data_IF_500525976533
#
_entry.id   IF_500525976533
#
_cell.length_a   1.000
_cell.length_b   1.000
_cell.length_c   1.000
_cell.angle_alpha   90.00
_cell.angle_beta   90.00
_cell.angle_gamma   90.00
#
_symmetry.space_group_name_H-M   'P 1'
#
loop_
_entity.id
_entity.type
_entity.pdbx_description
1 polymer ?
#
# COMPACT_ATOMS: atom_id res chain seq x y z
N UNK A 1 -1.70 24.34 59.79
CA UNK A 1 -1.84 24.53 58.43
C UNK A 1 -2.13 25.62 58.13
N UNK A 2 -1.02 26.67 57.38
CA UNK A 2 -1.37 27.90 57.62
C UNK A 2 -2.02 28.51 56.05
N UNK A 3 -3.46 28.44 56.12
CA UNK A 3 -3.77 28.19 54.55
C UNK A 3 -3.85 29.27 53.92
N UNK A 4 -2.94 30.17 54.02
CA UNK A 4 -2.62 31.16 53.72
C UNK A 4 -1.60 30.75 53.01
N UNK A 5 -1.05 30.10 53.08
CA UNK A 5 0.15 29.56 52.07
C UNK A 5 -0.28 28.46 51.38
N UNK A 6 -0.86 27.30 51.73
CA UNK A 6 -1.47 26.65 50.72
C UNK A 6 -2.30 27.29 49.78
N UNK A 7 -3.33 28.58 49.54
CA UNK A 7 -3.77 29.18 48.73
C UNK A 7 -2.68 29.52 47.57
N UNK A 8 -1.55 30.13 48.52
CA UNK A 8 -0.48 30.96 47.56
C UNK A 8 0.09 30.15 46.38
N UNK A 9 0.55 28.99 46.94
CA UNK A 9 1.56 27.97 46.86
C UNK A 9 0.68 27.23 45.32
N UNK A 10 -0.90 26.70 45.87
CA UNK A 10 -1.58 26.02 45.01
C UNK A 10 -2.45 26.56 43.62
N UNK A 11 -2.89 28.29 43.87
CA UNK A 11 -3.75 28.76 43.81
C UNK A 11 -3.23 29.02 41.72
N UNK A 12 -2.00 29.42 41.55
CA UNK A 12 -1.38 29.59 40.21
C UNK A 12 -1.27 28.48 39.53
N UNK A 13 -0.97 27.11 40.06
CA UNK A 13 -1.08 26.17 38.67
C UNK A 13 -2.79 25.38 38.61
N UNK A 14 -3.37 25.66 39.90
CA UNK A 14 -5.17 25.63 39.62
C UNK A 14 -5.89 26.63 38.62
N UNK A 15 -5.58 27.84 38.46
CA UNK A 15 -5.63 28.82 37.67
C UNK A 15 -4.88 28.75 35.93
N UNK A 16 -4.04 28.05 36.54
CA UNK A 16 -3.69 27.37 34.72
C UNK A 16 -4.56 26.04 34.11
N UNK A 17 -4.67 25.93 34.79
CA UNK A 17 -5.53 24.52 34.65
C UNK A 17 -6.83 25.27 34.33
N UNK A 18 -7.32 25.92 35.07
CA UNK A 18 -9.09 26.52 34.86
C UNK A 18 -8.71 27.59 33.75
N UNK A 19 -8.09 27.91 33.24
CA UNK A 19 -7.87 28.85 32.02
C UNK A 19 -7.69 27.78 30.62
N UNK A 20 -7.00 26.81 31.20
CA UNK A 20 -6.51 25.60 29.78
C UNK A 20 -7.87 25.06 29.48
N UNK A 21 -8.95 24.94 30.63
CA UNK A 21 -10.22 23.72 29.81
C UNK A 21 -11.09 25.13 29.25
N UNK A 22 -11.12 26.04 30.05
CA UNK A 22 -12.12 27.41 29.02
C UNK A 22 -11.71 27.37 27.65
N UNK A 23 -10.08 27.85 27.96
CA UNK A 23 -9.89 28.34 26.02
C UNK A 23 -10.06 26.77 25.48
N UNK A 24 -10.28 25.32 25.83
CA UNK A 24 -10.04 24.30 25.54
C UNK A 24 -12.01 23.78 24.84
N UNK A 25 -12.72 24.46 25.51
CA UNK A 25 -14.26 24.62 25.66
C UNK A 25 -14.57 26.06 24.52
N UNK A 26 -13.92 27.00 24.76
CA UNK A 26 -14.05 27.91 23.84
C UNK A 26 -13.48 27.63 22.19
N UNK A 27 -12.63 27.07 21.86
CA UNK A 27 -12.27 26.14 20.34
C UNK A 27 -13.22 25.19 20.44
N UNK A 28 -13.75 24.22 21.13
CA UNK A 28 -14.99 23.42 20.83
C UNK A 28 -15.85 24.31 20.76
N UNK A 29 -16.52 25.43 20.91
CA UNK A 29 -18.01 25.86 21.04
C UNK A 29 -17.28 26.60 19.12
N UNK A 30 -16.36 27.28 19.07
CA UNK A 30 -15.79 27.89 17.99
C UNK A 30 -15.87 26.72 16.76
N UNK A 31 -15.11 25.58 17.17
CA UNK A 31 -15.22 24.62 15.77
C UNK A 31 -16.79 24.29 15.16
N UNK A 32 -17.72 24.41 16.88
CA UNK A 32 -19.40 24.34 15.81
C UNK A 32 -19.94 25.22 15.00
N UNK A 33 -19.59 26.42 15.36
CA UNK A 33 -20.30 27.19 14.47
C UNK A 33 -20.17 27.19 13.01
N UNK A 34 -19.31 26.17 12.09
CA UNK A 34 -18.91 25.78 10.80
C UNK A 34 -19.72 25.07 10.34
N UNK A 35 -20.71 23.90 10.91
CA UNK A 35 -21.10 23.11 10.28
C UNK A 35 -22.93 22.78 10.81
N UNK A 36 -23.26 23.81 11.60
CA UNK A 36 -24.41 24.16 11.38
C UNK A 36 -25.75 24.29 10.10
N UNK A 37 -25.83 23.41 9.50
CA UNK A 37 -26.50 23.24 8.16
C UNK A 37 -27.28 22.20 8.84
N UNK A 38 -28.26 22.02 9.70
CA UNK A 38 -29.45 21.54 10.11
C UNK A 38 -30.39 21.40 9.40
N UNK A 39 -30.62 20.37 8.46
CA UNK A 39 -31.71 20.41 7.41
C UNK A 39 -33.05 20.96 7.76
N UNK A 40 -33.65 21.76 7.64
CA UNK A 40 -35.09 21.76 8.46
C UNK A 40 -36.10 20.35 7.70
N UNK A 41 -36.68 19.52 8.20
CA UNK A 41 -37.52 18.73 7.75
C UNK A 41 -38.55 19.86 7.84
N UNK A 42 -39.31 19.91 7.01
CA UNK A 42 -40.83 20.92 6.98
C UNK A 42 -41.47 19.31 6.42
N UNK A 43 -42.50 19.40 7.33
CA UNK A 43 -43.74 17.71 6.88
C UNK A 43 -44.93 18.99 6.20
N UNK A 44 -45.79 17.90 5.17
CA UNK A 44 -47.16 18.03 4.64
C UNK A 44 -47.07 18.70 3.27
N UNK A 45 -48.20 18.74 2.74
CA UNK A 45 -49.13 19.64 1.93
C UNK A 45 -49.24 19.64 0.25
N UNK A 46 -49.78 18.22 -0.42
CA UNK A 46 -49.78 17.98 -1.64
C UNK A 46 -50.76 19.80 -1.73
N UNK A 47 -50.49 20.47 -3.31
CA UNK A 47 -51.29 20.59 -3.58
C UNK A 47 -50.85 21.47 -5.07
N UNK A 48 -51.39 20.50 -6.19
CA UNK A 48 -52.08 20.69 -7.32
C UNK A 48 -51.35 21.72 -7.85
N UNK A 49 -50.73 21.46 -9.50
CA UNK A 49 -50.66 22.28 -10.53
C UNK A 49 -51.47 23.23 -11.06
N UNK A 50 -51.26 24.36 -11.06
CA UNK A 50 -51.94 25.12 -12.35
C UNK A 50 -50.74 26.63 -12.89
N UNK A 51 -50.98 26.17 -14.33
CA UNK A 51 -49.88 26.74 -15.01
C UNK A 51 -51.09 28.13 -15.64
N UNK A 52 -50.34 29.12 -15.30
CA UNK A 52 -50.25 30.07 -17.14
C UNK A 52 -49.49 31.37 -16.92
N UNK A 53 -49.26 32.07 -17.91
CA UNK A 53 -47.97 32.41 -17.92
C UNK A 53 -48.44 34.10 -18.35
N UNK A 54 -47.38 35.10 -17.57
CA UNK A 54 -47.34 36.17 -18.36
C UNK A 54 -46.22 37.00 -17.52
N UNK A 55 -44.76 37.55 -18.55
CA UNK A 55 -44.48 38.23 -19.43
C UNK A 55 -43.49 39.20 -18.53
N UNK A 56 -42.21 38.90 -19.01
CA UNK A 56 -41.38 40.26 -19.16
C UNK A 56 -40.62 41.47 -18.01
N UNK A 57 -39.76 42.26 -18.34
CA UNK A 57 -38.53 42.03 -18.64
C UNK A 57 -36.98 42.77 -18.06
N UNK A 58 -36.28 41.97 -18.62
CA UNK A 58 -35.07 43.18 -18.41
C UNK A 58 -33.85 42.21 -18.82
N UNK A 59 -33.00 43.26 -20.01
CA UNK A 59 -31.86 42.84 -20.95
C UNK A 59 -30.52 43.76 -19.98
N UNK A 60 -29.38 43.85 -20.51
CA UNK A 60 -28.72 42.80 -20.97
C UNK A 60 -27.22 42.55 -20.50
N UNK A 61 -26.70 41.47 -21.54
CA UNK A 61 -24.98 41.25 -22.04
C UNK A 61 -24.40 42.55 -21.86
N UNK A 62 -23.01 42.37 -21.39
CA UNK A 62 -22.05 43.36 -22.04
C UNK A 62 -20.70 42.01 -22.83
N UNK A 63 -20.82 42.43 -24.19
CA UNK A 63 -19.62 41.59 -24.99
C UNK A 63 -18.81 43.13 -24.69
N UNK A 64 -17.85 42.96 -24.57
CA UNK A 64 -16.54 44.05 -24.92
C UNK A 64 -15.59 43.29 -25.49
N UNK A 65 -14.97 43.33 -26.98
CA UNK A 65 -14.15 42.95 -27.87
C UNK A 65 -13.00 44.02 -27.29
N UNK A 66 -11.34 43.73 -27.18
CA UNK A 66 -10.45 44.77 -28.07
C UNK A 66 -9.59 44.00 -27.98
N UNK A 67 -9.12 43.95 -29.44
CA UNK A 67 -8.35 43.20 -30.75
C UNK A 67 -6.67 43.79 -30.61
N UNK A 68 -5.82 43.71 -31.56
CA UNK A 68 -4.78 43.02 -31.37
C UNK A 68 -3.54 43.78 -31.48
N UNK A 69 -1.73 43.49 -31.29
CA UNK A 69 -0.79 43.91 -31.47
C UNK A 69 0.28 43.70 -31.25
N UNK A 70 1.49 42.95 -31.84
CA UNK A 70 3.14 43.46 -32.26
C UNK A 70 3.06 42.21 -32.35
N UNK A 71 3.57 41.03 -33.20
CA UNK A 71 4.76 40.82 -34.00
C UNK A 71 5.82 41.35 -33.52
N UNK A 72 6.94 40.15 -33.46
CA UNK A 72 8.85 40.00 -33.67
C UNK A 72 8.67 39.06 -34.56
N UNK A 73 8.89 39.68 -35.59
CA UNK A 73 9.38 38.17 -36.99
C UNK A 73 11.29 38.53 -36.84
N UNK A 74 11.54 37.74 -36.53
CA UNK A 74 13.28 37.38 -37.33
C UNK A 74 13.84 36.01 -37.53
N UNK A 75 12.88 35.22 -38.43
CA UNK A 75 14.03 34.57 -39.87
C UNK A 75 15.54 34.69 -39.22
N UNK A 76 15.79 33.35 -39.40
CA UNK A 76 16.88 32.69 -41.01
C UNK A 76 17.78 32.19 -40.18
N UNK A 77 19.20 31.53 -40.18
CA UNK A 77 19.42 30.02 -41.06
C UNK A 77 20.02 29.07 -40.64
N UNK A 78 20.11 27.98 -41.15
CA UNK A 78 20.39 26.76 -40.72
C UNK A 78 21.65 25.87 -40.94
N UNK A 79 21.95 24.99 -41.54
CA UNK A 79 23.11 23.81 -41.80
C UNK A 79 23.79 23.51 -40.70
N UNK A 80 24.69 22.35 -40.09
CA UNK A 80 24.81 21.58 -41.24
C UNK A 80 24.79 20.28 -40.83
N UNK A 81 24.90 18.80 -41.50
CA UNK A 81 24.16 17.81 -41.33
C UNK A 81 25.55 16.75 -41.70
N UNK A 82 25.69 15.95 -40.80
CA UNK A 82 26.65 14.45 -40.97
C UNK A 82 27.76 14.30 -40.13
N UNK A 83 28.07 13.31 -40.39
CA UNK A 83 27.48 11.67 -40.38
C UNK A 83 28.35 10.90 -38.93
N UNK A 84 27.73 9.63 -38.76
CA UNK A 84 28.11 8.50 -37.56
C UNK A 84 29.50 8.28 -38.11
N UNK A 85 30.40 8.01 -36.90
CA UNK A 85 31.67 6.62 -37.12
C UNK A 85 31.38 5.61 -36.80
N UNK A 86 32.08 4.51 -37.54
CA UNK A 86 32.00 3.40 -37.78
C UNK A 86 32.50 2.66 -36.60
N UNK A 87 32.37 1.66 -36.18
CA UNK A 87 32.69 0.24 -35.64
C UNK A 87 34.43 0.85 -35.56
N UNK A 88 35.21 0.17 -34.09
CA UNK A 88 36.11 -0.78 -34.20
C UNK A 88 35.73 -2.15 -34.06
N UNK A 89 36.22 -2.96 -35.19
CA UNK A 89 36.43 -4.37 -34.92
C UNK A 89 37.85 -4.64 -34.31
N UNK A 90 37.61 -5.41 -32.95
CA UNK A 90 38.72 -6.16 -32.36
C UNK A 90 38.58 -6.97 -32.94
N UNK A 91 39.35 -8.18 -33.24
CA UNK A 91 39.46 -9.88 -33.57
C UNK A 91 39.83 -9.72 -32.24
N UNK A 92 39.48 -10.92 -31.26
CA UNK A 92 39.76 -12.20 -30.70
C UNK A 92 39.72 -13.72 -31.02
N UNK A 93 40.89 -13.79 -31.77
CA UNK A 93 41.60 -15.46 -31.68
C UNK A 93 40.14 -16.12 -30.68
N UNK A 94 39.43 -17.46 -31.94
CA UNK A 94 39.04 -18.58 -31.14
C UNK A 94 39.80 -19.30 -31.89
N UNK A 95 41.07 -20.06 -30.69
CA UNK A 95 41.53 -21.48 -30.80
C UNK A 95 40.90 -22.06 -29.96
N UNK A 96 39.98 -23.70 -31.20
CA UNK A 96 39.26 -24.52 -30.57
C UNK A 96 40.66 -25.70 -30.27
N UNK A 97 40.37 -25.65 -28.50
CA UNK A 97 40.98 -26.64 -28.00
C UNK A 97 39.73 -28.19 -28.18
N UNK A 98 40.14 -28.88 -29.46
CA UNK A 98 39.96 -30.31 -29.62
C UNK A 98 40.31 -30.79 -27.95
N UNK A 99 39.25 -31.52 -27.59
CA UNK A 99 39.31 -32.53 -26.10
C UNK A 99 38.82 -34.26 -26.82
N UNK A 100 39.35 -34.83 -27.24
CA UNK A 100 38.86 -35.91 -27.94
C UNK A 100 38.27 -36.99 -27.16
N UNK A 101 37.31 -37.60 -27.20
CA UNK A 101 36.26 -38.46 -26.27
C UNK A 101 37.19 -40.16 -25.90
N UNK A 102 37.66 -40.43 -24.72
CA UNK A 102 38.34 -41.95 -24.54
C UNK A 102 36.75 -42.54 -23.99
N UNK A 103 36.60 -43.43 -25.29
CA UNK A 103 36.05 -44.59 -24.83
C UNK A 103 36.82 -45.41 -24.21
N UNK A 104 36.79 -46.08 -22.92
CA UNK A 104 36.89 -47.71 -22.45
C UNK A 104 35.46 -48.40 -21.26
N UNK A 105 34.90 -49.19 -22.31
CA UNK A 105 33.74 -50.09 -21.53
C UNK A 105 35.21 -51.49 -21.32
N UNK A 106 35.05 -52.24 -19.87
CA UNK A 106 34.68 -53.41 -20.20
C UNK A 106 33.91 -54.10 -19.43
N UNK A 107 32.98 -55.16 -19.99
CA UNK A 107 31.65 -55.69 -19.98
C UNK A 107 31.96 -57.02 -18.51
N UNK A 108 31.18 -56.98 -17.99
CA UNK A 108 30.57 -58.14 -17.22
C UNK A 108 31.28 -59.21 -16.49
N UNK A 109 31.02 -59.23 -15.40
CA UNK A 109 30.60 -60.88 -14.81
C UNK A 109 29.74 -61.28 -14.18
N UNK A 110 28.99 -62.56 -14.71
CA UNK A 110 27.82 -63.16 -14.37
C UNK A 110 28.04 -63.94 -12.77
N UNK A 111 26.84 -64.27 -12.24
CA UNK A 111 26.67 -65.61 -11.68
C UNK A 111 25.85 -65.55 -10.70
N UNK A 112 24.75 -65.87 -10.30
CA UNK A 112 23.43 -66.69 -9.30
C UNK A 112 23.63 -65.98 -8.30
N UNK A 113 22.02 -66.00 -8.43
CA UNK A 113 20.90 -66.83 -8.32
C UNK A 113 20.42 -66.89 -6.45
N UNK A 114 19.01 -66.34 -6.65
CA UNK A 114 17.92 -67.85 -5.46
C UNK A 114 16.85 -66.99 -5.34
N UNK A 115 15.76 -68.25 -6.31
CA UNK A 115 14.31 -67.64 -5.99
C UNK A 115 13.83 -67.96 -4.24
N UNK A 116 12.72 -67.34 -3.91
CA UNK A 116 12.26 -67.59 -3.11
C UNK A 116 10.64 -67.08 -3.88
N UNK A 117 9.79 -68.13 -4.29
CA UNK A 117 8.61 -67.90 -4.56
C UNK A 117 7.88 -68.61 -3.23
N UNK A 118 6.81 -67.47 -3.75
CA UNK A 118 5.26 -67.67 -3.20
C UNK A 118 4.60 -68.07 -1.84
N UNK A 119 3.33 -67.51 -1.57
CA UNK A 119 2.02 -67.51 -2.37
C UNK A 119 1.71 -65.95 -1.41
N UNK A 120 0.47 -65.47 -2.78
CA UNK A 120 -0.56 -64.19 -2.33
C UNK A 120 -1.64 -64.90 -1.43
N UNK A 121 -1.70 -64.05 -0.18
CA UNK A 121 -2.92 -64.72 0.59
C UNK A 121 -3.85 -63.19 0.18
N UNK A 122 -4.81 -63.57 0.36
CA UNK A 122 -6.28 -62.35 0.02
C UNK A 122 -6.82 -62.08 1.36
N UNK A 123 -5.98 -61.07 1.95
CA UNK A 123 -7.28 -60.53 3.03
C UNK A 123 -8.04 -58.74 2.72
N UNK A 124 -9.13 -59.12 3.16
CA UNK A 124 -10.23 -57.92 2.85
C UNK A 124 -10.89 -58.18 4.12
N UNK A 125 -11.56 -56.40 4.61
CA UNK A 125 -10.73 -55.77 5.29
C UNK A 125 -10.75 -55.29 6.63
N UNK A 126 -9.66 -55.42 7.71
CA UNK A 126 -10.43 -54.70 8.70
C UNK A 126 -10.56 -53.39 8.90
N UNK A 127 -11.42 -52.80 9.53
CA UNK A 127 -11.71 -51.26 9.51
C UNK A 127 -10.68 -50.61 10.37
N UNK A 128 -9.25 -49.75 9.64
CA UNK A 128 -8.54 -49.11 10.16
C UNK A 128 -9.25 -47.63 10.40
N UNK A 129 -9.78 -47.53 11.74
CA UNK A 129 -10.38 -46.06 12.30
C UNK A 129 -9.72 -45.07 11.91
N UNK A 130 -10.20 -44.07 11.17
CA UNK A 130 -9.42 -43.16 10.61
C UNK A 130 -8.33 -42.38 11.48
N UNK A 131 -7.21 -42.19 11.48
CA UNK A 131 -5.88 -41.27 11.72
C UNK A 131 -6.66 -40.25 11.82
N UNK A 132 -7.56 -39.15 12.40
CA UNK A 132 -7.54 -38.10 12.31
C UNK A 132 -5.81 -37.20 11.78
N UNK A 133 -5.72 -36.73 10.96
CA UNK A 133 -5.03 -35.95 10.81
C UNK A 133 -4.47 -34.89 11.97
N UNK A 134 -3.40 -34.69 12.50
CA UNK A 134 -3.59 -33.49 13.80
C UNK A 134 -4.46 -32.78 13.06
N UNK A 135 -5.00 -31.39 13.55
CA UNK A 135 -5.66 -30.57 13.18
C UNK A 135 -4.50 -29.53 12.70
N UNK A 136 -4.17 -29.52 11.15
CA UNK A 136 -3.14 -28.65 10.96
C UNK A 136 -3.21 -27.19 11.84
N UNK A 137 -2.19 -26.84 12.19
CA UNK A 137 -2.22 -25.67 13.23
C UNK A 137 -2.12 -24.78 12.26
N UNK A 138 -3.38 -24.05 12.13
CA UNK A 138 -3.53 -22.88 11.74
C UNK A 138 -2.14 -21.90 11.47
N UNK A 139 -1.46 -22.01 11.25
CA UNK A 139 -0.42 -21.00 11.28
C UNK A 139 -0.68 -19.28 11.75
N UNK A 140 -0.73 -18.93 12.55
CA UNK A 140 -1.07 -17.09 12.57
C UNK A 140 -0.37 -16.46 11.79
N UNK A 141 -0.51 -16.04 10.58
CA UNK A 141 0.14 -15.60 9.11
C UNK A 141 0.88 -14.35 9.97
N UNK A 142 2.05 -14.49 10.13
CA UNK A 142 2.75 -12.76 10.75
C UNK A 142 3.18 -11.98 9.51
N UNK A 143 3.03 -10.91 9.64
CA UNK A 143 3.27 -10.05 8.59
C UNK A 143 4.01 -8.85 8.72
N UNK A 144 5.02 -8.03 7.83
CA UNK A 144 5.76 -7.09 7.79
C UNK A 144 5.59 -5.86 6.99
N UNK A 145 5.09 -4.53 7.23
CA UNK A 145 4.73 -3.68 6.41
C UNK A 145 6.31 -2.85 6.35
N UNK A 146 6.52 -2.58 4.68
CA UNK A 146 8.30 -2.18 4.27
C UNK A 146 7.79 -0.56 4.80
N UNK A 147 8.85 -0.26 5.30
CA UNK A 147 8.74 1.47 5.92
C UNK A 147 8.86 2.45 4.65
N UNK A 148 10.20 1.92 3.76
CA UNK A 148 10.39 2.22 2.48
C UNK A 148 10.50 1.22 1.05
N UNK A 149 10.95 1.75 0.11
CA UNK A 149 11.41 0.84 -1.14
C UNK A 149 12.46 -0.11 -0.24
N UNK A 150 12.01 -1.40 -0.33
CA UNK A 150 13.16 -2.33 -0.06
C UNK A 150 13.52 -3.17 -0.60
N UNK A 151 14.82 -4.17 -0.84
CA UNK A 151 15.09 -4.92 -1.48
C UNK A 151 14.86 -6.04 -0.80
N UNK A 152 14.51 -7.30 -1.52
CA UNK A 152 14.47 -8.82 -1.30
C UNK A 152 15.96 -9.26 -1.31
N UNK A 153 16.54 -9.71 -0.77
CA UNK A 153 17.55 -10.28 -1.18
C UNK A 153 17.45 -12.13 -1.37
N UNK A 154 18.69 -12.59 -2.03
CA UNK A 154 18.58 -14.27 -2.15
C UNK A 154 19.33 -14.67 -0.43
N UNK A 155 19.78 -14.24 0.24
CA UNK A 155 20.41 -14.66 1.53
C UNK A 155 20.32 -13.50 2.43
N UNK A 156 20.32 -13.75 3.73
CA UNK A 156 20.45 -12.14 4.73
C UNK A 156 21.76 -11.92 5.23
N UNK A 157 22.26 -10.61 3.61
CA UNK A 157 23.19 -10.36 3.67
C UNK A 157 23.08 -8.91 2.71
N UNK A 158 23.52 -8.04 3.10
CA UNK A 158 23.46 -6.90 2.26
C UNK A 158 24.35 -6.91 0.55
N UNK A 159 24.91 -7.71 1.41
CA UNK A 159 25.84 -7.92 -0.50
C UNK A 159 25.20 -9.24 -1.23
N UNK A 160 24.48 -9.79 -0.82
CA UNK A 160 23.36 -10.78 -1.93
C UNK A 160 22.66 -10.17 -2.83
N UNK A 161 22.58 -11.14 -3.93
CA UNK A 161 21.76 -10.86 -4.78
C UNK A 161 20.43 -9.87 -4.29
N UNK A 162 19.81 -9.14 -5.21
CA UNK A 162 18.60 -8.38 -4.78
C UNK A 162 17.23 -9.40 -6.11
N UNK A 163 16.61 -10.19 -5.44
CA UNK A 163 15.57 -11.39 -5.87
C UNK A 163 14.31 -10.70 -6.72
N UNK A 164 13.97 -9.15 -5.71
CA UNK A 164 12.56 -8.69 -5.51
C UNK A 164 12.77 -7.50 -4.78
N UNK A 165 11.64 -6.50 -4.98
CA UNK A 165 11.25 -5.01 -4.66
C UNK A 165 9.86 -5.43 -3.62
N UNK A 166 10.18 -4.65 -2.78
CA UNK A 166 8.60 -4.48 -2.26
C UNK A 166 8.84 -2.73 -2.15
N UNK A 167 7.66 -2.11 -2.06
CA UNK A 167 6.94 -0.79 -2.15
C UNK A 167 7.03 -0.17 -0.80
N UNK A 168 6.97 0.77 -0.62
CA UNK A 168 6.49 1.29 0.64
C UNK A 168 5.14 1.11 1.19
N UNK A 169 5.19 1.10 2.31
CA UNK A 169 3.68 0.32 2.89
C UNK A 169 3.14 -1.40 2.16
N UNK A 170 3.91 -1.72 1.24
CA UNK A 170 3.80 -3.17 1.16
C UNK A 170 3.97 -4.57 2.06
N UNK A 171 2.82 -5.09 2.00
CA UNK A 171 2.49 -6.07 3.15
C UNK A 171 3.18 -7.38 2.80
N UNK A 172 4.44 -7.87 3.42
CA UNK A 172 5.00 -9.24 3.41
C UNK A 172 4.77 -10.40 4.72
N UNK A 173 4.68 -11.17 3.89
CA UNK A 173 4.37 -12.43 4.75
C UNK A 173 5.68 -12.49 5.26
N UNK A 174 5.54 -13.07 7.11
CA UNK A 174 7.13 -13.41 7.24
C UNK A 174 6.73 -14.59 8.06
N UNK A 175 7.84 -15.57 7.20
CA UNK A 175 8.13 -17.12 7.14
C UNK A 175 8.78 -17.30 8.77
N UNK A 176 9.80 -16.22 9.11
CA UNK A 176 10.93 -16.78 9.86
C UNK A 176 11.76 -15.64 10.43
N UNK A 177 11.52 -15.43 11.60
CA UNK A 177 13.01 -13.89 12.22
C UNK A 177 14.57 -14.65 12.03
N UNK A 178 15.16 -14.42 11.30
CA UNK A 178 16.53 -15.17 11.74
C UNK A 178 17.35 -14.12 12.91
N UNK A 179 18.46 -14.77 13.50
CA UNK A 179 19.19 -14.12 14.43
C UNK A 179 19.50 -13.02 14.01
N UNK A 180 20.31 -12.19 13.19
CA UNK A 180 21.17 -11.67 12.36
C UNK A 180 20.45 -10.03 11.58
N UNK A 181 18.74 -10.41 12.43
CA UNK A 181 18.15 -8.86 12.22
C UNK A 181 17.68 -8.81 10.88
N UNK A 182 17.62 -10.26 10.55
CA UNK A 182 16.62 -10.35 9.15
C UNK A 182 15.73 -11.30 9.25
N UNK A 183 14.61 -10.75 8.30
CA UNK A 183 13.20 -11.73 8.26
C UNK A 183 13.57 -12.23 6.82
N UNK A 184 13.00 -13.93 6.95
CA UNK A 184 12.64 -14.45 5.73
C UNK A 184 11.22 -14.29 5.51
N UNK A 185 11.25 -13.75 4.55
CA UNK A 185 9.66 -13.10 3.60
C UNK A 185 9.43 -13.80 2.86
N UNK A 186 7.81 -13.52 2.57
CA UNK A 186 7.08 -14.13 0.73
C UNK A 186 6.47 -12.86 0.79
N UNK A 187 6.47 -12.40 -0.88
CA UNK A 187 5.97 -11.60 -1.16
C UNK A 187 4.57 -12.20 -1.67
N UNK A 188 3.56 -11.52 -1.98
CA UNK A 188 2.21 -11.37 -2.39
C UNK A 188 2.77 -12.64 -3.88
N UNK A 189 3.29 -12.05 -4.70
CA UNK A 189 3.81 -13.37 -5.85
C UNK A 189 4.27 -14.24 -5.63
N UNK A 190 4.24 -15.15 -4.54
CA UNK A 190 5.51 -16.28 -4.18
C UNK A 190 6.78 -16.14 -4.12
N UNK A 191 7.04 -14.43 -4.26
CA UNK A 191 8.71 -14.58 -4.05
C UNK A 191 8.87 -14.93 -2.91
N UNK A 192 9.95 -16.03 -1.83
CA UNK A 192 10.79 -15.98 -0.93
C UNK A 192 11.86 -15.27 -0.81
N UNK A 193 12.64 -14.35 0.21
CA UNK A 193 14.16 -13.93 0.32
C UNK A 193 14.16 -13.65 1.60
N UNK A 194 15.13 -12.53 1.97
CA UNK A 194 15.40 -11.91 2.88
C UNK A 194 15.73 -10.60 3.23
N UNK A 195 14.89 -9.80 4.29
CA UNK A 195 14.85 -8.41 4.20
C UNK A 195 15.47 -8.10 5.66
N UNK A 196 16.25 -6.75 5.58
CA UNK A 196 16.35 -6.86 7.07
C UNK A 196 15.56 -6.09 7.82
N UNK A 197 15.39 -6.74 9.40
CA UNK A 197 14.36 -6.45 9.93
C UNK A 197 13.83 -5.27 10.41
N UNK A 198 14.89 -4.54 10.46
CA UNK A 198 14.62 -2.85 10.83
C UNK A 198 13.60 -2.35 9.79
N UNK A 199 13.81 -2.33 8.87
CA UNK A 199 13.46 -1.76 7.81
C UNK A 199 11.87 -2.28 7.77
N UNK A 200 11.09 -3.20 7.99
CA UNK A 200 10.05 -4.07 8.50
C UNK A 200 9.45 -3.02 9.94
N UNK A 201 8.13 -2.58 9.59
CA UNK A 201 6.72 -2.52 10.58
C UNK A 201 6.26 -3.55 10.97
N UNK A 202 5.80 -3.95 11.95
CA UNK A 202 4.71 -5.27 12.01
C UNK A 202 3.58 -4.25 12.83
N UNK A 203 3.91 -3.46 13.75
CA UNK A 203 2.68 -2.44 13.65
C UNK A 203 3.93 -1.18 13.81
N UNK A 204 3.38 -0.12 13.20
CA UNK A 204 3.76 1.38 12.67
C UNK A 204 3.07 1.65 14.45
N UNK A 205 4.05 2.26 15.44
CA UNK A 205 3.27 2.48 16.75
C UNK A 205 1.68 3.71 16.22
N UNK A 206 0.53 3.16 16.99
CA UNK A 206 -0.63 3.77 16.80
C UNK A 206 -0.98 5.09 15.85
N UNK A 207 -0.78 5.16 15.06
CA UNK A 207 -1.39 5.94 13.72
C UNK A 207 -2.42 6.23 14.28
N UNK A 208 -3.47 7.51 14.64
CA UNK A 208 -4.66 7.27 15.19
C UNK A 208 -6.06 6.88 13.98
N UNK A 209 -5.85 5.87 14.01
CA UNK A 209 -6.43 5.42 12.73
C UNK A 209 -6.92 3.64 12.72
N UNK A 210 -7.57 2.78 12.23
CA UNK A 210 -7.37 1.72 12.27
C UNK A 210 -6.80 1.45 10.82
N UNK A 211 -5.99 -0.05 10.97
CA UNK A 211 -5.47 -0.67 9.84
C UNK A 211 -5.96 -1.37 9.12
N UNK A 212 -5.93 -1.16 7.61
CA UNK A 212 -6.17 -1.74 6.36
C UNK A 212 -5.29 -1.81 5.09
N UNK A 213 -5.43 -2.86 4.51
CA UNK A 213 -5.14 -2.95 3.42
C UNK A 213 -5.80 -2.77 1.91
N UNK A 214 -4.82 -2.00 0.91
CA UNK A 214 -5.93 -1.64 -0.18
C UNK A 214 -5.72 -2.81 -1.19
N UNK A 215 -6.80 -3.25 -1.69
CA UNK A 215 -7.13 -4.44 -2.36
C UNK A 215 -7.16 -3.93 -3.89
N UNK A 216 -7.05 -2.65 -3.98
CA UNK A 216 -7.19 -2.51 -5.61
C UNK A 216 -5.47 -2.08 -6.13
N UNK A 217 -5.41 -2.80 -7.67
CA UNK A 217 -4.72 -2.66 -8.39
C UNK A 217 -3.89 -1.07 -8.08
N UNK A 218 -4.84 -0.12 -8.25
CA UNK A 218 -4.26 1.24 -7.83
C UNK A 218 -5.22 2.10 -7.37
N UNK A 219 -5.52 2.64 -6.26
CA UNK A 219 -6.51 2.79 -5.73
C UNK A 219 -6.23 4.50 -5.44
N UNK A 220 -7.38 5.68 -6.33
CA UNK A 220 -7.25 7.21 -6.34
C UNK A 220 -7.15 7.87 -4.92
N UNK A 221 -6.36 8.41 -4.63
CA UNK A 221 -6.53 9.20 -3.33
C UNK A 221 -6.73 10.88 -3.64
N UNK A 222 -8.47 11.34 -3.47
CA UNK A 222 -8.84 12.27 -3.36
C UNK A 222 -9.16 13.13 -2.75
N UNK A 223 -9.01 14.34 -2.77
CA UNK A 223 -8.91 15.78 -1.92
C UNK A 223 -10.20 15.84 -1.24
N UNK A 224 -11.62 15.64 -1.52
CA UNK A 224 -12.96 15.18 -0.90
C UNK A 224 -13.68 13.88 -1.06
N UNK A 225 -14.03 13.55 -0.40
CA UNK A 225 -15.20 12.22 0.15
C UNK A 225 -16.22 12.35 -1.17
N UNK A 226 -15.54 12.44 -2.37
CA UNK A 226 -16.55 12.70 -3.63
C UNK A 226 -15.98 11.93 -5.13
N UNK A 227 -16.15 10.74 -5.93
CA UNK A 227 -16.19 10.33 -6.76
C UNK A 227 -15.16 11.67 -7.86
N UNK A 228 -15.35 12.57 -8.15
CA UNK A 228 -15.48 13.63 -8.70
C UNK A 228 -14.45 14.31 -7.97
N UNK A 229 -13.93 14.52 -6.67
CA UNK A 229 -13.24 14.99 -6.14
C UNK A 229 -11.51 15.09 -7.16
N UNK A 230 -10.56 15.60 -6.96
CA UNK A 230 -9.77 16.02 -7.77
C UNK A 230 -8.22 14.83 -6.79
N UNK A 231 -8.06 14.10 -8.41
CA UNK A 231 -6.74 12.87 -7.83
C UNK A 231 -5.58 13.75 -6.79
N UNK A 232 -5.29 13.60 -5.81
CA UNK A 232 -3.79 13.98 -4.95
C UNK A 232 -2.96 13.07 -4.82
N UNK A 233 -3.17 11.78 -5.06
CA UNK A 233 -2.70 10.37 -4.82
C UNK A 233 -2.59 8.92 -5.55
N UNK A 234 -2.15 8.18 -5.21
CA UNK A 234 -2.39 6.83 -5.41
C UNK A 234 -1.40 5.68 -4.73
N UNK A 235 -2.78 4.73 -4.30
CA UNK A 235 -2.04 3.60 -3.51
C UNK A 235 -1.87 2.29 -4.23
N UNK A 236 -0.91 1.83 -3.83
CA UNK A 236 -0.55 0.45 -4.84
C UNK A 236 -1.17 -0.51 -3.95
N UNK A 237 -1.57 -1.97 -4.23
CA UNK A 237 -2.40 -3.12 -3.82
C UNK A 237 -1.38 -3.58 -3.08
N UNK A 238 -1.60 -4.29 -2.33
CA UNK A 238 -1.31 -4.42 -0.91
C UNK A 238 -0.64 -3.71 0.10
N UNK A 239 -0.76 -2.44 -0.06
CA UNK A 239 -0.21 -1.41 0.67
C UNK A 239 -1.05 -0.68 1.52
N UNK A 240 -0.19 -1.42 3.48
CA UNK A 240 -1.24 -0.70 4.38
C UNK A 240 -1.50 0.56 4.44
N UNK A 241 -2.48 1.12 4.92
CA UNK A 241 -3.06 2.08 5.34
C UNK A 241 -3.25 2.23 6.47
N UNK A 242 -3.37 3.72 7.29
CA UNK A 242 -4.59 4.11 8.08
C UNK A 242 -5.83 5.01 8.20
N UNK A 243 -7.11 4.44 8.14
CA UNK A 243 -8.31 4.93 8.07
C UNK A 243 -8.82 5.78 9.12
N UNK A 244 -8.53 7.31 9.28
CA UNK A 244 -8.81 7.93 10.39
C UNK A 244 -9.94 8.04 11.15
N UNK A 245 -11.10 8.10 9.72
CA UNK A 245 -12.41 8.47 10.24
C UNK A 245 -13.05 7.96 8.72
N UNK A 246 -14.48 7.68 8.67
CA UNK A 246 -15.14 6.97 7.42
C UNK A 246 -16.56 8.08 7.60
N UNK A 247 -16.91 8.34 6.15
CA UNK A 247 -17.76 9.25 5.77
C UNK A 247 -18.81 8.68 4.72
N UNK A 248 -19.80 7.66 5.12
CA UNK A 248 -20.40 6.60 3.89
C UNK A 248 -19.59 6.01 2.90
N UNK A 249 -19.50 6.14 1.96
CA UNK A 249 -18.09 5.12 1.08
C UNK A 249 -16.80 5.20 1.17
N UNK A 250 -16.54 6.47 1.82
CA UNK A 250 -15.59 7.11 1.94
C UNK A 250 -14.30 6.67 3.00
N UNK A 251 -13.43 6.33 3.23
CA UNK A 251 -12.39 6.59 4.17
C UNK A 251 -11.20 8.01 4.43
N UNK A 252 -11.24 8.51 5.42
CA UNK A 252 -9.86 9.35 5.33
C UNK A 252 -8.55 8.88 6.13
N UNK A 253 -7.85 9.06 5.26
CA UNK A 253 -6.70 9.04 5.50
C UNK A 253 -5.70 9.98 5.73
N UNK A 254 -3.91 10.35 6.43
CA UNK A 254 -3.17 10.58 6.44
C UNK A 254 -1.94 10.11 5.12
N UNK A 255 -1.68 11.20 4.24
CA UNK A 255 -0.54 10.31 3.72
C UNK A 255 0.91 11.10 4.01
N UNK A 256 1.89 9.89 3.34
CA UNK A 256 3.55 10.17 4.13
C UNK A 256 3.91 11.69 4.40
N UNK A 257 3.21 12.62 3.15
CA UNK A 257 3.57 13.97 3.13
C UNK A 257 2.70 14.90 4.26
N UNK A 258 1.88 14.07 5.60
CA UNK A 258 0.99 14.57 6.67
C UNK A 258 -0.23 15.21 6.00
N UNK A 259 -0.59 15.46 4.38
CA UNK A 259 -2.00 15.54 3.82
C UNK A 259 -2.95 15.02 3.84
N UNK A 260 -4.11 15.09 4.34
CA UNK A 260 -5.13 14.45 4.74
C UNK A 260 -5.98 13.81 2.69
N UNK A 261 -6.69 12.62 2.54
CA UNK A 261 -6.99 12.39 1.44
C UNK A 261 -8.39 11.39 1.87
N UNK A 262 -9.17 11.13 0.66
CA UNK A 262 -10.11 10.38 1.17
C UNK A 262 -10.15 8.86 0.05
N UNK A 263 -10.19 7.85 0.41
CA UNK A 263 -9.97 6.70 -0.56
C UNK A 263 -11.58 6.15 -0.13
N UNK A 264 -11.80 5.05 -1.17
CA UNK A 264 -13.01 4.01 -1.49
C UNK A 264 -13.23 3.11 -0.37
N UNK A 265 -14.03 2.95 0.64
CA UNK A 265 -14.06 1.31 1.20
C UNK A 265 -14.05 0.46 0.27
N UNK A 266 -14.53 0.17 -0.62
CA UNK A 266 -14.56 -0.70 -1.57
C UNK A 266 -13.46 -1.20 -1.76
N UNK A 267 -12.26 -0.43 -1.83
CA UNK A 267 -11.21 -0.90 -2.57
C UNK A 267 -10.21 -1.21 -0.88
N UNK A 268 -10.36 -1.27 0.10
CA UNK A 268 -9.51 -1.61 1.35
C UNK A 268 -9.82 -2.87 1.95
N UNK A 269 -9.18 -3.76 2.26
CA UNK A 269 -9.69 -4.76 3.94
C UNK A 269 -9.01 -4.62 4.96
N UNK A 270 -9.42 -5.23 6.04
CA UNK A 270 -8.71 -5.44 7.50
C UNK A 270 -7.95 -6.44 7.48
N UNK A 271 -7.59 -7.25 6.16
CA UNK A 271 -6.51 -8.51 6.32
C UNK A 271 -5.71 -8.56 4.58
N UNK A 272 -4.76 -8.48 4.79
CA UNK A 272 -4.23 -9.12 3.63
C UNK A 272 -4.62 -10.15 2.95
N UNK A 273 -4.59 -10.27 1.73
CA UNK A 273 -5.53 -11.03 1.05
C UNK A 273 -4.32 -12.01 0.03
#
# INVERSE_FOLDING_TARGET
MDTRKFFKLYSLPFLIVALGIGVYVAVIMLMDQKNLIISKRSPSGSHIVKNDPLNAPQEPVQIAQNEPSKEVDSAMEPLIEDPAPALPTTDIESTPQVVEPQETNPQAVVVDNTQATTPLEQELPSQVLPSQLPPSQASSQKYGYAKYRINIRQTPSSESAIISRAAVGEALEILSDEKDGWSKVKSRFGVEGYVASRLLAQNLDSQNGEPYIVVANALNVRLKADSQGAVIGRLSHNMRVYVLETQGDWAKIQLPNKQYGYISLNHISKSVQ
#
